data_IF_716658984197
#
_entry.id   IF_716658984197
#
_cell.length_a   1.000
_cell.length_b   1.000
_cell.length_c   1.000
_cell.angle_alpha   90.00
_cell.angle_beta   90.00
_cell.angle_gamma   90.00
#
_symmetry.space_group_name_H-M   'P 1'
#
loop_
_entity.id
_entity.type
_entity.pdbx_description
1 polymer ?
#
# COMPACT_ATOMS: atom_id res chain seq x y z
N UNK A 1 -33.32 1.68 -17.91
CA UNK A 1 -32.45 0.89 -17.63
C UNK A 1 -30.79 2.20 -16.74
N UNK A 2 -30.89 0.86 -15.94
CA UNK A 2 -29.46 1.14 -14.76
C UNK A 2 -29.18 2.42 -13.72
N UNK A 3 -30.15 2.17 -12.83
CA UNK A 3 -29.81 3.09 -11.75
C UNK A 3 -28.44 2.54 -11.36
N UNK A 4 -27.31 3.53 -11.18
CA UNK A 4 -26.54 2.98 -10.20
C UNK A 4 -26.85 3.42 -8.72
N UNK A 5 -26.59 2.58 -7.99
CA UNK A 5 -27.08 2.62 -6.51
C UNK A 5 -26.27 2.84 -5.81
N UNK A 6 -25.38 3.98 -5.88
CA UNK A 6 -24.76 4.39 -4.94
C UNK A 6 -24.74 3.90 -3.32
N UNK A 7 -24.04 3.04 -2.59
CA UNK A 7 -24.06 2.72 -1.31
C UNK A 7 -24.32 3.66 -0.27
N UNK A 8 -25.82 3.78 1.03
CA UNK A 8 -26.23 4.52 1.56
C UNK A 8 -25.19 5.16 2.13
N UNK A 9 -24.48 6.52 2.25
CA UNK A 9 -24.19 7.01 3.22
C UNK A 9 -24.81 6.61 4.57
N UNK A 10 -23.73 6.26 6.13
CA UNK A 10 -24.09 6.05 7.27
C UNK A 10 -24.60 7.63 8.00
N UNK A 11 -25.64 7.61 7.97
CA UNK A 11 -25.83 9.38 9.18
C UNK A 11 -25.75 8.77 10.33
N UNK A 12 -24.29 8.80 10.91
CA UNK A 12 -23.72 9.03 12.64
C UNK A 12 -22.63 9.76 12.28
N UNK A 13 -22.90 10.77 12.79
CA UNK A 13 -21.61 12.09 12.73
C UNK A 13 -20.68 12.46 14.73
N UNK A 14 -21.30 10.61 14.52
CA UNK A 14 -20.53 10.67 16.11
C UNK A 14 -19.77 9.15 16.76
N UNK A 15 -20.02 8.68 15.02
CA UNK A 15 -18.67 7.26 15.30
C UNK A 15 -17.50 7.25 14.45
N UNK A 16 -17.00 8.69 13.92
CA UNK A 16 -16.02 8.58 13.01
C UNK A 16 -15.05 8.64 13.79
N UNK A 17 -14.94 9.31 15.25
CA UNK A 17 -13.95 9.54 16.36
C UNK A 17 -13.35 8.10 16.57
N UNK A 18 -14.46 6.67 16.48
CA UNK A 18 -14.07 5.89 16.86
C UNK A 18 -13.33 4.78 16.42
N UNK A 19 -13.09 4.90 15.16
CA UNK A 19 -12.58 3.64 13.97
C UNK A 19 -11.34 4.77 13.99
N UNK A 20 -10.42 6.04 14.12
CA UNK A 20 -9.50 6.06 14.29
C UNK A 20 -8.98 5.77 14.86
N UNK A 21 -8.77 4.40 15.79
CA UNK A 21 -8.48 4.03 17.12
C UNK A 21 -7.75 2.70 16.91
N UNK A 22 -8.47 1.68 15.34
CA UNK A 22 -8.05 0.33 15.58
C UNK A 22 -7.93 0.35 14.18
N UNK A 23 -7.43 0.96 13.06
CA UNK A 23 -5.89 0.78 12.36
C UNK A 23 -5.13 0.62 13.05
N UNK A 24 -4.71 -0.46 13.64
CA UNK A 24 -3.41 -0.64 13.09
C UNK A 24 -2.49 -0.12 12.12
N UNK A 25 -1.81 0.88 12.16
CA UNK A 25 -0.96 1.13 10.78
C UNK A 25 -0.27 -0.33 11.02
N UNK A 26 -0.65 -1.03 9.81
CA UNK A 26 -0.25 -2.27 9.74
C UNK A 26 1.56 -2.23 10.22
N UNK A 27 2.19 -2.81 10.48
CA UNK A 27 3.83 -2.66 10.96
C UNK A 27 4.86 -2.40 9.48
N UNK A 28 5.01 -1.71 8.85
CA UNK A 28 5.75 -1.59 7.65
C UNK A 28 6.20 -2.68 7.10
N UNK A 29 5.91 -3.55 6.11
CA UNK A 29 6.63 -4.71 5.48
C UNK A 29 7.97 -4.52 5.47
N UNK A 30 8.38 -3.18 5.11
CA UNK A 30 9.93 -3.29 4.47
C UNK A 30 10.19 -1.64 4.52
N UNK A 31 11.54 -0.90 5.40
CA UNK A 31 11.51 0.42 4.63
C UNK A 31 11.98 0.03 3.32
N UNK A 32 12.17 1.58 2.82
CA UNK A 32 12.59 1.68 1.08
C UNK A 32 14.10 1.09 0.93
N UNK A 33 14.53 0.82 1.87
CA UNK A 33 16.45 0.72 1.90
C UNK A 33 16.09 -1.13 1.52
N UNK A 34 15.68 -1.43 2.36
CA UNK A 34 15.27 -2.93 2.32
C UNK A 34 14.37 -3.65 1.45
N UNK A 35 14.02 -2.94 0.99
CA UNK A 35 12.59 -3.34 -0.16
C UNK A 35 13.55 -3.31 -1.29
N UNK A 36 14.86 -2.39 -1.51
CA UNK A 36 15.32 -2.25 -2.96
C UNK A 36 16.19 -3.44 -2.30
N UNK A 37 16.77 -3.41 -1.05
CA UNK A 37 18.26 -4.56 -0.73
C UNK A 37 17.73 -6.22 -1.08
N UNK A 38 16.60 -6.20 -1.09
CA UNK A 38 15.49 -7.52 -1.10
C UNK A 38 15.52 -7.57 -2.46
N UNK A 39 15.45 -6.72 -3.56
CA UNK A 39 15.48 -7.11 -4.76
C UNK A 39 16.78 -7.07 -5.58
N UNK A 40 17.59 -6.39 -5.02
CA UNK A 40 18.91 -6.65 -5.59
C UNK A 40 19.58 -7.93 -4.87
N UNK A 41 19.56 -8.42 -3.92
CA UNK A 41 19.54 -9.51 -3.38
C UNK A 41 19.40 -10.86 -4.33
N UNK A 42 18.44 -10.76 -5.00
CA UNK A 42 18.22 -12.08 -6.14
C UNK A 42 19.22 -11.83 -7.04
N UNK A 43 20.01 -10.99 -7.40
CA UNK A 43 21.61 -11.07 -8.15
C UNK A 43 20.76 -10.82 -9.74
N UNK A 44 19.39 -10.50 -10.03
CA UNK A 44 18.98 -10.42 -11.15
C UNK A 44 18.97 -8.71 -11.52
N UNK A 45 18.83 -7.72 -10.05
CA UNK A 45 18.78 -6.31 -10.16
C UNK A 45 19.77 -5.41 -9.80
N UNK A 46 20.24 -4.56 -10.29
CA UNK A 46 20.60 -3.48 -9.88
C UNK A 46 20.20 -2.53 -9.20
N UNK A 47 20.72 -2.04 -8.17
CA UNK A 47 19.94 -0.84 -7.31
C UNK A 47 19.31 0.19 -8.33
N UNK A 48 19.48 0.47 -9.71
CA UNK A 48 18.49 1.26 -10.53
C UNK A 48 17.29 0.22 -11.12
N UNK A 49 17.75 -0.95 -11.38
CA UNK A 49 16.47 -1.63 -11.92
C UNK A 49 15.40 -1.89 -10.62
N UNK A 50 15.96 -2.29 -8.93
CA UNK A 50 15.17 -2.24 -7.86
C UNK A 50 14.27 -1.27 -7.15
N UNK A 51 15.27 0.02 -7.74
CA UNK A 51 14.34 1.36 -8.00
C UNK A 51 13.14 1.80 -9.11
N UNK A 52 13.58 0.97 -10.09
CA UNK A 52 12.71 1.17 -11.31
C UNK A 52 11.52 -0.18 -10.61
N UNK A 53 11.83 -1.12 -10.49
CA UNK A 53 10.62 -1.75 -9.94
C UNK A 53 9.72 -1.52 -9.37
N UNK A 54 10.22 -0.82 -8.08
CA UNK A 54 9.32 -0.63 -6.91
C UNK A 54 8.57 1.31 -7.54
N UNK A 55 8.82 1.68 -8.11
CA UNK A 55 7.91 2.62 -8.91
C UNK A 55 6.67 1.57 -9.72
N UNK A 56 7.60 0.48 -10.60
CA UNK A 56 6.35 0.32 -11.37
C UNK A 56 5.48 -0.54 -10.57
N UNK A 57 5.64 -1.39 -9.52
CA UNK A 57 5.01 -1.58 -8.52
C UNK A 57 3.98 -0.67 -7.58
N UNK A 58 4.05 0.46 -7.30
CA UNK A 58 3.46 1.28 -6.68
C UNK A 58 2.85 2.33 -7.91
N UNK A 59 3.30 1.94 -9.10
CA UNK A 59 1.82 2.83 -10.09
C UNK A 59 0.93 1.60 -10.39
N UNK A 60 1.28 0.73 -9.89
CA UNK A 60 0.28 -0.56 -10.15
C UNK A 60 -0.70 -1.00 -9.11
N UNK A 61 -0.55 -0.37 -8.32
CA UNK A 61 -1.04 -0.14 -6.78
C UNK A 61 -0.87 -1.63 -6.04
N UNK A 62 0.67 -2.12 -6.33
CA UNK A 62 1.26 -3.57 -6.05
C UNK A 62 1.62 -2.99 -4.07
N UNK A 63 2.15 -2.09 -4.19
CA UNK A 63 2.69 -1.35 -3.24
C UNK A 63 2.28 0.34 -2.76
N UNK A 64 2.25 0.97 -1.47
CA UNK A 64 2.09 2.04 -1.33
C UNK A 64 3.57 2.66 -0.01
N UNK A 65 3.78 3.46 -0.46
CA UNK A 65 4.59 4.76 0.45
C UNK A 65 4.02 5.28 1.39
N UNK A 66 4.25 5.39 2.53
CA UNK A 66 4.08 6.31 3.84
C UNK A 66 5.63 6.52 3.96
N UNK A 67 5.85 8.23 4.11
CA UNK A 67 7.39 8.05 4.43
C UNK A 67 8.86 7.87 3.94
N UNK A 68 8.94 6.70 5.18
CA UNK A 68 10.16 5.93 4.58
C UNK A 68 9.94 4.29 4.07
N UNK A 69 8.98 4.32 4.33
CA UNK A 69 8.34 2.92 4.53
C UNK A 69 7.37 2.72 3.43
N UNK A 70 7.74 0.84 3.37
CA UNK A 70 6.88 0.64 1.72
C UNK A 70 5.96 -0.75 2.06
N UNK A 71 4.66 -0.68 2.13
CA UNK A 71 3.33 -1.28 2.23
C UNK A 71 3.16 -2.13 1.26
N UNK A 72 2.75 -3.43 1.59
CA UNK A 72 2.48 -4.40 0.32
C UNK A 72 0.85 -4.22 0.59
N UNK A 73 0.45 -3.97 -0.60
CA UNK A 73 -1.23 -4.05 -0.84
C UNK A 73 -1.72 -5.40 -0.75
N UNK A 74 -2.34 -6.03 0.14
CA UNK A 74 -3.11 -7.57 0.07
C UNK A 74 -3.57 -7.54 -1.46
N UNK A 75 -3.39 -8.24 -2.31
CA UNK A 75 -4.27 -8.74 -3.66
C UNK A 75 -4.74 -10.17 -2.96
N UNK A 76 -6.03 -10.11 -3.34
CA UNK A 76 -6.86 -11.39 -3.36
C UNK A 76 -6.11 -12.00 -4.57
N UNK A 77 -5.16 -12.46 -4.67
CA UNK A 77 -5.87 -13.83 -5.35
C UNK A 77 -6.41 -14.97 -5.85
#
# INVERSE_FOLDING_TARGET
MLSTSYPKQPKTTKTMRTLRMEYEFSEADFTKEEAKAVLVADEAFTEADATYVLDVLYRRGHVYYVDEEVYITPTDD
#
